data_IF_224488998827
#
_entry.id   IF_224488998827
#
_cell.length_a   1.000
_cell.length_b   1.000
_cell.length_c   1.000
_cell.angle_alpha   90.00
_cell.angle_beta   90.00
_cell.angle_gamma   90.00
#
_symmetry.space_group_name_H-M   'P 1'
#
loop_
_entity.id
_entity.type
_entity.pdbx_description
1 polymer ?
#
# COMPACT_ATOMS: atom_id res chain seq x y z
N UNK A 1 7.90 10.58 9.88
CA UNK A 1 6.93 11.04 9.14
C UNK A 1 6.25 10.04 8.50
N UNK A 2 7.54 9.33 7.61
CA UNK A 2 6.72 8.01 6.18
C UNK A 2 5.85 7.13 6.93
N UNK A 3 6.66 6.45 8.15
CA UNK A 3 6.05 5.47 8.79
C UNK A 3 4.46 5.95 9.12
N UNK A 4 4.35 7.36 10.19
CA UNK A 4 3.31 7.39 10.41
C UNK A 4 2.23 7.69 8.78
N UNK A 5 2.60 8.25 7.67
CA UNK A 5 2.10 8.21 6.57
C UNK A 5 1.64 6.86 6.41
N UNK A 6 2.57 5.73 6.06
CA UNK A 6 1.78 4.41 6.13
C UNK A 6 1.21 3.84 6.82
N UNK A 7 1.52 3.99 8.47
CA UNK A 7 0.28 3.26 9.30
C UNK A 7 -1.28 3.94 9.30
N UNK A 8 -0.92 5.42 9.10
CA UNK A 8 -2.42 5.81 9.00
C UNK A 8 -2.96 5.49 8.01
N UNK A 9 -2.41 5.57 6.54
CA UNK A 9 -3.18 4.94 5.33
C UNK A 9 -3.53 3.67 5.13
N UNK A 10 -2.87 3.08 5.87
CA UNK A 10 -3.09 1.29 6.36
C UNK A 10 -4.19 1.22 6.66
N UNK A 11 -5.01 2.26 8.29
CA UNK A 11 -5.90 1.98 8.60
C UNK A 11 -7.13 2.32 8.46
N UNK A 12 -6.91 3.23 7.33
CA UNK A 12 -7.97 3.70 6.29
C UNK A 12 -8.64 2.94 5.48
N UNK A 13 -7.60 1.96 4.69
CA UNK A 13 -7.55 1.25 3.84
C UNK A 13 -8.40 -0.15 5.05
N UNK A 14 -8.06 -0.52 5.85
CA UNK A 14 -8.45 -1.58 6.60
C UNK A 14 -9.68 -1.07 6.88
N UNK A 15 -10.41 -0.03 7.41
CA UNK A 15 -11.50 0.39 7.05
C UNK A 15 -12.52 0.53 6.08
N UNK A 16 -11.70 0.77 5.20
CA UNK A 16 -12.59 0.31 3.77
C UNK A 16 -13.10 -1.27 3.94
N UNK A 17 -11.88 -1.67 3.84
CA UNK A 17 -11.76 -3.41 3.73
C UNK A 17 -12.72 -4.04 4.48
N UNK A 18 -13.00 -3.30 6.17
CA UNK A 18 -13.57 -4.35 7.49
C UNK A 18 -14.80 -3.55 7.85
N UNK A 19 -15.21 -2.22 7.56
CA UNK A 19 -15.70 -1.42 8.48
C UNK A 19 -17.28 -2.26 8.17
N UNK A 20 -17.88 -2.22 6.89
CA UNK A 20 -18.94 -2.77 5.74
C UNK A 20 -18.94 -3.95 6.04
N UNK A 21 -20.51 -4.46 5.71
CA UNK A 21 -21.19 -5.74 5.61
C UNK A 21 -20.19 -6.24 3.83
N UNK A 22 -19.89 -5.19 3.19
CA UNK A 22 -19.61 -4.85 1.87
C UNK A 22 -18.28 -4.72 1.55
N UNK A 23 -17.06 -5.02 1.91
CA UNK A 23 -15.43 -4.74 1.25
C UNK A 23 -15.61 -3.29 0.63
N UNK A 24 -15.56 -2.07 0.75
CA UNK A 24 -14.80 -1.23 -0.55
C UNK A 24 -13.21 -1.55 -0.77
N UNK A 25 -13.13 -1.29 -2.03
CA UNK A 25 -12.07 -1.68 -2.82
C UNK A 25 -11.83 0.12 -3.56
N UNK A 26 -10.88 0.40 -3.15
CA UNK A 26 -10.78 1.92 -3.36
C UNK A 26 -9.90 1.69 -4.71
N UNK A 27 -9.14 0.84 -5.20
CA UNK A 27 -8.68 0.64 -6.53
C UNK A 27 -7.52 2.24 -7.42
N UNK A 28 -7.54 3.30 -6.65
CA UNK A 28 -6.93 4.46 -6.43
C UNK A 28 -5.37 4.86 -5.57
N UNK A 29 -5.24 3.38 -4.61
CA UNK A 29 -4.06 4.39 -3.76
C UNK A 29 -2.80 4.30 -4.52
N UNK A 30 -2.55 5.79 -4.19
CA UNK A 30 -1.01 6.24 -4.38
C UNK A 30 -1.10 7.05 -3.96
N UNK A 31 0.52 7.85 -4.11
CA UNK A 31 0.79 8.94 -3.13
C UNK A 31 -0.07 10.51 -3.13
N UNK A 32 -0.40 10.88 -4.59
CA UNK A 32 -1.26 11.91 -5.15
C UNK A 32 -2.45 11.39 -4.42
N UNK A 33 -2.79 10.42 -3.99
CA UNK A 33 -4.77 10.33 -3.36
C UNK A 33 -4.08 10.04 -1.88
N UNK A 34 -3.19 10.32 -1.23
CA UNK A 34 -3.02 10.42 0.02
C UNK A 34 -2.76 12.21 0.72
N UNK A 35 -3.30 12.90 1.28
CA UNK A 35 -3.34 14.03 1.75
C UNK A 35 -2.77 14.44 2.77
N UNK A 36 -2.10 14.97 3.35
CA UNK A 36 -1.31 15.57 4.34
C UNK A 36 -1.96 17.29 5.34
N UNK A 37 -2.59 16.96 6.20
CA UNK A 37 -3.41 17.83 6.49
C UNK A 37 -2.30 18.99 7.19
N UNK A 38 -3.02 19.81 7.86
CA UNK A 38 -2.37 21.18 8.76
C UNK A 38 -1.77 20.40 10.38
N UNK A 39 -2.05 19.23 10.82
CA UNK A 39 -1.75 18.43 11.94
C UNK A 39 -0.73 17.36 11.48
N UNK A 40 -0.73 17.46 9.83
CA UNK A 40 0.27 16.47 9.53
C UNK A 40 -0.15 15.02 9.75
N UNK A 41 -1.63 14.54 9.62
CA UNK A 41 -2.37 13.92 9.59
C UNK A 41 -2.35 13.19 8.21
N UNK A 42 -2.33 12.17 7.46
CA UNK A 42 -2.86 11.55 5.94
C UNK A 42 -4.14 11.21 5.67
N UNK A 43 -4.78 11.56 5.16
CA UNK A 43 -5.93 11.16 4.52
C UNK A 43 -6.13 10.73 3.14
N UNK A 44 -7.01 9.54 3.05
CA UNK A 44 -6.84 8.80 1.86
C UNK A 44 -8.03 9.73 1.23
N UNK A 45 -7.99 10.15 0.36
CA UNK A 45 -9.30 10.66 -0.90
C UNK A 45 -9.35 9.96 -2.51
N UNK A 46 -10.08 10.69 -2.74
CA UNK A 46 -10.69 10.40 -4.40
C UNK A 46 -11.24 8.78 -4.59
N UNK A 47 -12.18 8.80 -4.35
CA UNK A 47 -13.16 7.47 -4.22
C UNK A 47 -13.84 7.50 -5.56
N UNK A 48 -13.54 8.15 -6.54
CA UNK A 48 -14.24 8.17 -7.51
C UNK A 48 -13.89 6.93 -8.84
N UNK A 49 -12.96 5.82 -8.51
CA UNK A 49 -12.85 4.59 -8.80
C UNK A 49 -13.10 3.64 -7.51
N UNK A 50 -14.16 4.01 -6.72
CA UNK A 50 -13.99 2.92 -5.45
C UNK A 50 -15.33 2.04 -5.90
N UNK A 51 -15.14 0.44 -5.53
CA UNK A 51 -16.29 -0.18 -5.62
C UNK A 51 -16.45 -1.56 -4.40
N UNK A 52 -17.58 -1.80 -3.94
CA UNK A 52 -17.94 -2.73 -3.56
C UNK A 52 -18.28 -3.55 -3.88
N UNK A 53 -17.23 -5.15 -2.86
CA UNK A 53 -17.57 -6.39 -3.66
C UNK A 53 -18.69 -6.71 -2.84
N UNK A 54 -19.69 -7.65 -3.83
CA UNK A 54 -20.96 -7.78 -3.36
C UNK A 54 -20.92 -8.82 -2.32
N UNK A 55 -22.54 -8.80 -1.51
CA UNK A 55 -22.23 -9.77 -0.19
C UNK A 55 -22.06 -10.97 -0.70
N UNK A 56 -21.55 -11.97 0.30
CA UNK A 56 -20.98 -13.29 0.22
C UNK A 56 -20.15 -13.78 -1.11
N UNK A 57 -19.73 -12.32 -2.06
CA UNK A 57 -18.11 -12.64 -2.28
C UNK A 57 -17.80 -12.38 -2.36
N UNK A 58 -16.19 -13.11 -2.59
CA UNK A 58 -14.51 -12.84 -3.02
C UNK A 58 -14.32 -11.83 -3.53
N UNK A 59 -14.74 -11.12 -4.45
CA UNK A 59 -14.35 -10.46 -5.49
C UNK A 59 -15.50 -9.97 -6.34
N UNK A 60 -15.51 -8.93 -7.67
CA UNK A 60 -15.97 -8.36 -8.80
C UNK A 60 -15.27 -8.49 -9.75
N UNK A 61 -15.78 -8.57 -10.84
CA UNK A 61 -15.59 -8.32 -12.16
C UNK A 61 -15.85 -7.27 -12.70
N UNK A 62 -14.81 -6.58 -13.48
CA UNK A 62 -15.47 -5.33 -14.05
C UNK A 62 -15.15 -5.09 -15.59
N UNK A 63 -16.00 -4.59 -16.55
CA UNK A 63 -15.76 -3.94 -17.81
C UNK A 63 -14.55 -3.06 -18.09
N UNK A 64 -14.32 -2.44 -16.97
CA UNK A 64 -13.03 -1.62 -17.67
C UNK A 64 -12.11 -1.30 -16.12
N UNK A 65 -10.81 -1.72 -16.83
CA UNK A 65 -9.75 -1.04 -15.80
C UNK A 65 -9.87 -0.02 -15.48
N UNK A 66 -9.57 0.56 -14.17
CA UNK A 66 -8.87 1.96 -13.91
C UNK A 66 -7.92 2.07 -12.49
N UNK A 67 -7.51 2.93 -13.07
CA UNK A 67 -6.41 2.77 -11.69
C UNK A 67 -4.39 3.52 -11.85
N UNK A 68 -4.37 4.13 -10.87
CA UNK A 68 -2.61 4.90 -11.31
C UNK A 68 -2.02 3.62 -11.64
N UNK A 69 -1.56 3.56 -13.06
CA UNK A 69 -0.65 3.01 -14.01
C UNK A 69 0.86 2.34 -13.02
N UNK A 70 1.16 3.06 -12.58
CA UNK A 70 2.56 2.55 -12.01
C UNK A 70 1.65 2.21 -10.77
N UNK A 71 1.01 2.10 -9.33
CA UNK A 71 0.82 1.53 -8.76
C UNK A 71 -0.72 0.51 -8.76
N UNK A 72 -0.93 -0.21 -10.05
CA UNK A 72 -2.24 -0.67 -10.58
C UNK A 72 -1.32 -2.91 -10.16
N UNK A 73 -2.01 -3.36 -9.72
CA UNK A 73 -2.22 -4.57 -9.46
C UNK A 73 -1.85 -5.09 -11.22
N UNK A 74 -1.16 -6.23 -11.58
CA UNK A 74 -1.10 -6.50 -12.50
C UNK A 74 -2.10 -7.69 -12.92
N UNK A 75 -2.25 -8.40 -12.04
CA UNK A 75 -3.45 -9.74 -12.49
C UNK A 75 -4.54 -8.83 -12.51
N UNK A 76 -5.10 -7.91 -11.58
CA UNK A 76 -6.23 -6.74 -11.89
C UNK A 76 -6.09 -6.47 -13.69
N UNK A 77 -5.15 -5.49 -13.84
CA UNK A 77 -4.76 -5.24 -14.93
C UNK A 77 -5.08 -6.05 -16.21
N UNK A 78 -5.04 -7.47 -16.18
CA UNK A 78 -4.92 -8.24 -17.26
C UNK A 78 -6.56 -9.14 -17.28
N UNK A 79 -6.96 -8.95 -15.59
CA UNK A 79 -8.39 -9.76 -15.58
C UNK A 79 -9.48 -9.29 -15.22
N UNK A 80 -9.48 -7.72 -14.84
CA UNK A 80 -10.33 -7.03 -14.48
C UNK A 80 -11.07 -8.06 -13.17
N UNK A 81 -10.35 -8.71 -12.76
CA UNK A 81 -10.69 -8.87 -11.76
C UNK A 81 -10.57 -8.26 -10.30
N UNK A 82 -11.49 -7.16 -9.74
CA UNK A 82 -11.17 -6.52 -8.00
C UNK A 82 -11.06 -7.41 -6.85
N UNK A 83 -10.39 -7.88 -5.92
CA UNK A 83 -10.58 -8.12 -4.51
C UNK A 83 -9.39 -7.03 -3.57
N UNK A 84 -10.17 -7.89 -2.57
CA UNK A 84 -9.34 -6.58 -1.47
C UNK A 84 -7.37 -6.43 -1.84
N UNK A 85 -7.00 -7.71 -2.28
CA UNK A 85 -6.27 -7.94 -2.53
C UNK A 85 -5.36 -6.86 -3.37
N UNK A 86 -6.09 -6.20 -4.23
CA UNK A 86 -5.86 -5.36 -5.56
C UNK A 86 -5.64 -3.78 -4.53
N UNK A 87 -6.07 -3.37 -3.41
CA UNK A 87 -5.18 -2.03 -2.70
C UNK A 87 -4.15 -2.77 -2.16
N UNK A 88 -4.23 -3.70 -1.74
CA UNK A 88 -2.87 -4.58 -0.94
C UNK A 88 -1.53 -4.24 -1.53
N UNK A 89 -1.72 -4.50 -2.68
CA UNK A 89 -0.88 -4.34 -3.94
C UNK A 89 -0.06 -3.09 -4.03
N UNK A 90 -1.34 -2.33 -4.93
CA UNK A 90 -1.09 -1.08 -4.75
C UNK A 90 -0.08 -0.59 -3.30
N UNK A 91 -1.13 -0.39 -2.15
CA UNK A 91 -0.18 0.01 -1.04
C UNK A 91 1.01 -0.38 -0.67
N UNK A 92 1.41 -1.61 -1.16
CA UNK A 92 2.75 -2.24 -1.68
C UNK A 92 3.87 -1.48 -2.18
N UNK A 93 3.28 -0.62 -3.47
CA UNK A 93 3.83 -0.29 -4.39
C UNK A 93 4.15 1.42 -3.52
N UNK A 94 3.56 2.03 -2.42
CA UNK A 94 2.92 3.15 -1.94
C UNK A 94 4.14 2.61 -1.01
N UNK A 95 4.25 1.71 0.05
CA UNK A 95 5.38 1.82 0.74
C UNK A 95 7.02 1.84 0.22
N UNK A 96 7.02 1.55 -0.87
CA UNK A 96 8.61 1.40 -1.68
C UNK A 96 8.71 2.82 -1.99
N UNK A 97 7.82 3.48 -2.16
CA UNK A 97 7.79 4.62 -2.41
C UNK A 97 8.29 5.67 -1.54
N UNK A 98 7.64 5.57 0.25
CA UNK A 98 7.65 6.06 1.32
C UNK A 98 9.76 5.78 1.59
N UNK A 99 10.14 4.58 1.11
CA UNK A 99 11.33 4.07 1.75
C UNK A 99 11.74 4.82 0.91
N UNK A 100 12.37 4.97 -0.92
CA UNK A 100 12.98 5.39 -1.69
C UNK A 100 12.86 6.50 -1.55
N UNK A 101 11.86 7.38 -1.85
CA UNK A 101 11.28 8.64 -1.80
C UNK A 101 11.39 8.55 -3.67
N UNK A 102 11.18 8.00 -4.31
CA UNK A 102 11.80 7.41 -6.05
C UNK A 102 10.07 7.32 -5.97
N UNK A 103 9.48 7.86 -7.61
CA UNK A 103 8.39 7.40 -7.94
C UNK A 103 9.02 5.84 -8.95
N UNK A 104 8.31 4.97 -8.82
CA UNK A 104 7.93 4.05 -9.42
C UNK A 104 8.31 3.92 -11.05
N UNK A 105 9.12 3.76 -11.82
CA UNK A 105 9.66 3.89 -12.96
C UNK A 105 9.28 2.56 -13.35
N UNK A 106 8.31 2.44 -14.58
CA UNK A 106 8.28 1.30 -15.67
C UNK A 106 9.46 0.20 -15.47
N UNK A 107 10.48 0.70 -15.38
CA UNK A 107 11.90 -0.47 -15.21
C UNK A 107 12.50 -0.45 -13.69
N UNK A 108 11.71 -1.94 -13.59
CA UNK A 108 12.57 -2.37 -12.33
C UNK A 108 13.89 -2.38 -12.87
N UNK A 109 14.86 -2.36 -12.16
CA UNK A 109 16.35 -3.04 -12.46
C UNK A 109 16.84 -1.03 -12.92
N UNK A 110 17.93 -0.36 -12.24
CA UNK A 110 19.13 -0.35 -12.20
C UNK A 110 19.53 0.16 -10.89
N UNK A 111 20.18 -0.17 -9.86
CA UNK A 111 20.53 0.35 -8.92
C UNK A 111 20.81 1.75 -8.82
N UNK A 112 20.38 2.68 -8.63
CA UNK A 112 21.14 4.49 -8.21
C UNK A 112 21.93 4.30 -6.59
N UNK A 113 23.01 3.80 -6.60
CA UNK A 113 23.50 4.11 -5.33
C UNK A 113 23.80 6.09 -5.41
N UNK A 114 22.88 6.47 -4.93
CA UNK A 114 23.11 7.68 -4.32
C UNK A 114 23.19 7.82 -2.81
N UNK A 115 25.05 7.33 -2.78
CA UNK A 115 25.18 8.38 -1.38
C UNK A 115 24.84 9.64 -1.29
N UNK A 116 24.50 9.69 0.05
CA UNK A 116 24.30 10.39 1.19
C UNK A 116 24.06 9.99 2.37
N UNK A 117 25.81 10.02 2.84
CA UNK A 117 25.64 10.71 4.70
C UNK A 117 25.14 10.63 5.58
N UNK A 118 25.28 9.93 6.43
CA UNK A 118 24.58 9.68 7.94
C UNK A 118 24.69 8.28 8.26
N UNK A 119 25.54 7.63 9.12
CA UNK A 119 26.02 6.52 9.20
C UNK A 119 24.33 5.82 10.24
N UNK A 120 23.95 4.96 9.62
CA UNK A 120 22.45 4.59 10.00
C UNK A 120 22.82 3.58 10.86
N UNK A 121 21.83 3.83 12.20
CA UNK A 121 22.11 3.54 13.53
C UNK A 121 21.68 1.99 13.01
N UNK A 122 22.07 0.78 13.74
CA UNK A 122 21.61 -0.58 13.56
C UNK A 122 20.01 -0.44 13.96
N UNK A 123 19.47 0.29 14.96
CA UNK A 123 18.20 0.18 14.65
C UNK A 123 17.32 0.43 13.76
N UNK A 124 17.73 2.14 13.07
CA UNK A 124 17.05 2.34 11.94
C UNK A 124 17.64 1.67 10.97
N UNK A 125 18.14 0.68 10.44
CA UNK A 125 18.86 -0.43 9.46
C UNK A 125 17.59 -1.68 10.07
N UNK A 126 17.62 -1.89 11.22
CA UNK A 126 16.27 -2.88 11.26
C UNK A 126 15.37 -2.97 11.63
N UNK A 127 15.05 -1.65 11.21
CA UNK A 127 13.35 -0.92 11.04
C UNK A 127 13.35 -1.10 9.62
N UNK A 128 14.25 -0.40 8.52
CA UNK A 128 14.27 -0.87 7.15
C UNK A 128 13.83 -1.65 6.44
N UNK A 129 14.73 -2.90 7.23
CA UNK A 129 14.51 -4.00 6.68
C UNK A 129 13.49 -4.37 6.70
N UNK A 130 12.66 -4.52 8.53
CA UNK A 130 11.09 -4.37 8.36
C UNK A 130 10.38 -4.24 7.17
N UNK A 131 10.32 -3.12 7.23
CA UNK A 131 9.52 -2.18 6.10
C UNK A 131 9.78 -2.73 5.36
N UNK A 132 10.62 -2.54 4.68
CA UNK A 132 10.80 -3.28 3.09
C UNK A 132 10.36 -4.76 3.02
N UNK A 133 10.35 -5.38 4.09
CA UNK A 133 9.92 -6.84 4.36
C UNK A 133 8.39 -6.92 4.16
N UNK A 134 7.82 -6.08 4.90
CA UNK A 134 6.27 -5.67 4.59
C UNK A 134 5.65 -5.06 2.96
N UNK A 135 6.69 -4.57 2.54
CA UNK A 135 6.30 -3.94 1.40
C UNK A 135 6.36 -5.03 0.28
N UNK A 136 7.35 -6.13 0.33
CA UNK A 136 7.69 -6.72 -0.55
C UNK A 136 6.45 -8.28 -0.43
N UNK A 137 5.92 -8.16 0.79
CA UNK A 137 4.87 -9.33 1.03
C UNK A 137 3.58 -8.81 0.74
N UNK A 138 3.65 -7.61 0.44
CA UNK A 138 2.17 -6.83 -0.57
C UNK A 138 2.12 -6.88 -1.47
N UNK A 139 3.91 -7.36 -2.55
CA UNK A 139 3.56 -7.29 -3.75
C UNK A 139 3.73 -8.34 -4.63
N UNK A 140 3.37 -9.69 -3.73
CA UNK A 140 3.67 -11.03 -3.96
C UNK A 140 2.80 -10.92 -5.72
N UNK A 141 3.09 -11.93 -6.37
CA UNK A 141 2.27 -12.13 -7.80
C UNK A 141 1.14 -12.64 -7.33
N UNK A 142 0.66 -13.88 -6.48
CA UNK A 142 -0.65 -14.34 -6.66
C UNK A 142 -1.33 -13.48 -5.09
N UNK A 143 -2.21 -12.64 -5.30
CA UNK A 143 -3.11 -12.03 -4.17
C UNK A 143 -3.52 -12.90 -3.57
N UNK A 144 -3.89 -13.54 -3.07
CA UNK A 144 -3.86 -15.08 -1.88
C UNK A 144 -2.65 -14.87 -0.58
N UNK A 145 -1.90 -15.34 -1.40
CA UNK A 145 0.02 -14.96 -0.60
C UNK A 145 -0.07 -14.08 0.03
N UNK A 146 -0.48 -12.40 -0.10
CA UNK A 146 -0.22 -11.16 0.45
C UNK A 146 -1.39 -10.85 1.56
N UNK A 147 -0.47 -10.67 2.73
CA UNK A 147 -1.33 -10.23 3.78
C UNK A 147 -2.60 -9.52 3.77
N UNK A 148 -3.40 -9.59 5.06
CA UNK A 148 -4.79 -8.53 4.42
C UNK A 148 -4.11 -7.46 5.27
N UNK A 149 -4.95 -6.16 4.87
CA UNK A 149 -4.48 -5.00 5.68
C UNK A 149 -4.87 -4.64 6.51
N UNK A 150 -5.23 -5.17 7.40
CA UNK A 150 -5.66 -5.35 8.94
C UNK A 150 -4.17 -5.98 9.86
N UNK A 151 -3.45 -7.10 9.08
CA UNK A 151 -2.18 -7.71 9.32
C UNK A 151 -1.46 -6.22 9.29
N UNK A 152 -1.19 -5.90 7.67
CA UNK A 152 0.03 -4.89 7.44
C UNK A 152 0.12 -3.40 8.43
N UNK A 153 -1.44 -3.24 8.90
CA UNK A 153 -1.61 -2.26 9.76
C UNK A 153 -1.00 -2.50 11.27
N UNK A 154 -1.26 -4.03 11.58
CA UNK A 154 -0.61 -4.32 12.71
C UNK A 154 0.77 -4.43 12.85
N UNK A 155 1.44 -4.92 11.64
CA UNK A 155 2.88 -5.00 11.59
C UNK A 155 3.82 -3.53 11.28
N UNK A 156 3.28 -2.68 11.16
CA UNK A 156 3.13 -0.90 11.08
C UNK A 156 3.45 -0.49 12.40
N UNK A 157 2.62 -0.84 13.27
CA UNK A 157 2.80 -0.62 14.57
C UNK A 157 3.87 -1.23 15.36
N UNK A 158 3.93 -2.55 15.20
CA UNK A 158 5.16 -3.04 15.44
C UNK A 158 6.36 -2.31 15.00
N UNK A 159 6.68 -2.47 13.96
CA UNK A 159 7.87 -1.61 13.73
C UNK A 159 7.84 -0.11 13.95
N UNK A 160 7.34 0.65 14.51
CA UNK A 160 7.14 2.02 14.74
C UNK A 160 7.51 2.13 16.52
N UNK A 161 7.23 1.05 17.24
CA UNK A 161 7.54 0.43 18.25
C UNK A 161 8.44 0.25 18.89
N UNK A 162 9.14 -0.64 17.62
CA UNK A 162 10.56 -1.17 17.99
C UNK A 162 11.73 -0.04 17.79
N UNK A 163 10.95 1.22 18.02
CA UNK A 163 12.18 2.31 17.45
C UNK A 163 11.57 3.43 18.75
N UNK A 164 11.56 2.73 20.02
CA UNK A 164 11.31 3.41 20.98
C UNK A 164 12.06 2.53 22.28
#
# INVERSE_FOLDING_TARGET
MRLKVAKETANAITYLHTAFARPIIHRGIAPSNIFIDKDSIPKLCNFDQAITIPEGETHVEVDRVTGTYSYLEHAYALSGIVTEHTDIYSFGVVLLFLISGKRPSCSIIHDDEQQKEGGINEEKEVQLQAFLKLAWSCLKENGEDRPLMIDVAKELVKIERSSR
#
